data_IF_946969680134
#
_entry.id   IF_946969680134
#
_cell.length_a   1.000
_cell.length_b   1.000
_cell.length_c   1.000
_cell.angle_alpha   90.00
_cell.angle_beta   90.00
_cell.angle_gamma   90.00
#
_symmetry.space_group_name_H-M   'P 1'
#
loop_
_entity.id
_entity.type
_entity.pdbx_description
1 polymer ?
#
# COMPACT_ATOMS: atom_id res chain seq x y z
N UNK A 1 5.00 15.28 -19.18
CA UNK A 1 5.66 14.43 -18.70
C UNK A 1 4.88 13.91 -17.57
N UNK A 2 4.54 12.84 -17.32
CA UNK A 2 3.54 12.56 -15.82
C UNK A 2 4.36 11.95 -14.90
N UNK A 3 4.41 12.68 -13.85
CA UNK A 3 4.62 11.95 -12.52
C UNK A 3 4.22 10.81 -11.87
N UNK A 4 2.74 10.32 -12.75
CA UNK A 4 2.79 9.22 -12.31
C UNK A 4 2.81 7.86 -12.97
N UNK A 5 3.71 8.27 -13.69
CA UNK A 5 4.57 6.67 -14.79
C UNK A 5 5.54 6.12 -13.75
N UNK A 6 6.21 7.18 -12.85
CA UNK A 6 7.42 6.59 -12.10
C UNK A 6 6.76 6.06 -10.42
N UNK A 7 5.75 6.45 -10.05
CA UNK A 7 4.76 6.35 -8.70
C UNK A 7 3.89 5.40 -8.89
N UNK A 8 3.96 4.55 -7.07
CA UNK A 8 2.81 3.47 -7.48
C UNK A 8 1.63 3.92 -7.76
N UNK A 9 0.61 3.67 -7.88
CA UNK A 9 -0.49 4.26 -7.77
C UNK A 9 -1.26 3.95 -6.57
N UNK A 10 -1.19 5.01 -5.31
CA UNK A 10 -1.95 4.64 -3.72
C UNK A 10 -2.76 5.41 -3.58
N UNK A 11 -4.01 5.00 -3.06
CA UNK A 11 -5.37 5.50 -2.86
C UNK A 11 -5.28 5.89 -1.44
N UNK A 12 -6.04 6.46 -0.90
CA UNK A 12 -6.06 7.00 0.73
C UNK A 12 -7.84 6.67 0.81
N UNK A 13 -8.10 6.46 1.27
CA UNK A 13 -9.59 6.75 2.14
C UNK A 13 -9.80 6.86 3.53
N UNK A 14 -10.23 7.97 4.07
CA UNK A 14 -10.70 8.59 5.55
C UNK A 14 -12.25 7.97 5.59
N UNK A 15 -12.53 7.74 6.67
CA UNK A 15 -13.93 7.32 6.93
C UNK A 15 -13.96 8.22 8.78
N UNK A 16 -15.32 8.54 8.80
CA UNK A 16 -15.85 9.08 9.97
C UNK A 16 -15.96 8.14 11.31
N UNK A 17 -17.29 7.36 10.52
CA UNK A 17 -17.81 6.74 10.65
C UNK A 17 -17.71 5.30 10.79
N UNK A 18 -16.90 4.48 9.96
CA UNK A 18 -16.69 3.13 9.60
C UNK A 18 -14.72 2.48 9.60
N UNK A 19 -15.12 1.18 10.47
CA UNK A 19 -13.70 0.88 10.23
C UNK A 19 -13.54 0.53 8.96
N UNK A 20 -12.20 0.42 8.32
CA UNK A 20 -11.33 0.74 9.27
C UNK A 20 -11.98 2.36 8.92
N UNK A 21 -11.08 3.22 10.07
CA UNK A 21 -11.17 4.50 9.42
C UNK A 21 -9.96 5.31 8.44
N UNK A 22 -9.05 4.35 8.73
CA UNK A 22 -8.04 4.85 6.86
C UNK A 22 -7.68 3.37 6.58
N UNK A 23 -7.66 3.75 5.37
CA UNK A 23 -7.19 2.65 4.23
C UNK A 23 -6.51 3.19 3.40
N UNK A 24 -5.10 2.45 3.05
CA UNK A 24 -4.36 2.91 1.93
C UNK A 24 -4.36 1.41 1.24
N UNK A 25 -4.27 1.63 0.02
CA UNK A 25 -4.11 0.57 -1.02
C UNK A 25 -2.90 1.12 -2.06
N UNK A 26 -2.56 0.06 -2.22
CA UNK A 26 -1.53 -0.11 -2.92
C UNK A 26 -1.49 -0.97 -4.31
N UNK A 27 -1.42 -0.69 -5.69
CA UNK A 27 -1.46 -1.63 -6.65
C UNK A 27 0.10 -2.13 -6.74
N UNK A 28 0.36 -2.77 -5.85
CA UNK A 28 1.51 -3.43 -6.42
C UNK A 28 1.98 -4.47 -7.23
N UNK A 29 0.77 -5.04 -7.54
CA UNK A 29 0.83 -6.00 -8.95
C UNK A 29 1.58 -5.42 -9.94
N UNK A 30 0.71 -4.07 -10.28
CA UNK A 30 0.58 -3.12 -11.39
C UNK A 30 2.41 -2.69 -11.67
N UNK A 31 2.94 -2.17 -10.51
CA UNK A 31 4.13 -1.85 -10.71
C UNK A 31 5.08 -3.00 -10.32
N UNK A 32 5.35 -3.87 -9.78
CA UNK A 32 6.48 -4.45 -9.36
C UNK A 32 6.21 -5.99 -10.15
N UNK A 33 4.76 -6.12 -11.10
CA UNK A 33 4.71 -7.69 -11.41
C UNK A 33 4.55 -8.71 -11.03
N UNK A 34 4.57 -8.19 -9.45
CA UNK A 34 4.77 -9.63 -9.09
C UNK A 34 4.25 -9.47 -7.82
N UNK A 35 3.69 -10.56 -6.31
CA UNK A 35 2.93 -10.32 -5.13
C UNK A 35 4.28 -9.57 -4.64
N UNK A 36 4.12 -8.49 -3.14
CA UNK A 36 4.80 -8.45 -2.36
C UNK A 36 5.03 -9.69 -1.67
N UNK A 37 6.77 -9.96 -1.22
CA UNK A 37 7.24 -10.81 -0.21
C UNK A 37 6.76 -10.61 1.27
N UNK A 38 6.62 -12.03 1.95
CA UNK A 38 6.70 -11.94 3.55
C UNK A 38 7.62 -10.82 3.58
N UNK A 39 8.43 -10.76 3.89
CA UNK A 39 9.80 -10.16 3.89
C UNK A 39 9.54 -8.63 3.51
N UNK A 40 8.99 -8.21 2.50
CA UNK A 40 8.61 -6.89 2.45
C UNK A 40 7.63 -6.67 2.91
N UNK A 41 6.63 -7.46 3.32
CA UNK A 41 5.46 -6.75 4.15
C UNK A 41 6.19 -6.41 5.79
N UNK A 42 7.16 -7.35 6.02
CA UNK A 42 7.49 -7.19 6.86
C UNK A 42 8.08 -5.98 7.18
N UNK A 43 9.16 -5.41 6.00
CA UNK A 43 9.43 -4.10 6.25
C UNK A 43 8.21 -3.14 6.16
N UNK A 44 7.50 -2.95 5.21
CA UNK A 44 6.09 -2.27 5.83
C UNK A 44 5.74 -1.87 7.28
N UNK A 45 5.66 -3.14 7.59
CA UNK A 45 5.29 -3.04 8.98
C UNK A 45 6.32 -2.41 10.05
N UNK A 46 7.74 -2.12 9.87
CA UNK A 46 8.27 -1.86 10.31
C UNK A 46 8.45 -0.62 10.17
N UNK A 47 8.51 -0.28 9.14
CA UNK A 47 7.86 1.21 8.50
C UNK A 47 7.05 2.13 9.35
N UNK A 48 6.29 1.42 9.54
CA UNK A 48 4.69 1.74 9.97
C UNK A 48 4.97 2.09 11.46
N UNK A 49 5.47 1.30 12.15
CA UNK A 49 5.46 1.10 13.50
C UNK A 49 5.81 2.30 14.77
N UNK A 50 6.59 3.06 14.00
CA UNK A 50 7.21 4.52 14.20
C UNK A 50 6.29 5.30 13.97
N UNK A 51 5.26 5.07 13.21
CA UNK A 51 4.07 6.60 13.26
C UNK A 51 2.43 6.20 13.46
N UNK A 52 2.52 4.85 13.41
CA UNK A 52 0.67 4.04 13.94
C UNK A 52 0.79 2.90 14.47
N UNK A 53 0.21 3.12 15.84
CA UNK A 53 0.54 2.66 17.26
C UNK A 53 -0.07 1.19 16.97
N UNK A 54 -0.92 1.20 15.77
CA UNK A 54 -2.17 0.09 15.56
C UNK A 54 -2.48 0.03 14.26
N UNK A 55 -2.31 -0.92 13.52
CA UNK A 55 -2.29 -1.11 12.15
C UNK A 55 -2.65 -2.34 12.02
N UNK A 56 -3.04 -2.64 10.23
CA UNK A 56 -3.45 -4.12 9.68
C UNK A 56 -2.89 -3.97 8.56
N UNK A 57 -2.08 -4.89 7.94
CA UNK A 57 -1.58 -4.89 6.41
C UNK A 57 -2.51 -6.48 5.49
N UNK A 58 -3.12 -6.13 4.44
CA UNK A 58 -3.75 -7.38 4.25
C UNK A 58 -3.09 -7.43 2.77
N UNK A 59 -2.60 -8.55 2.33
CA UNK A 59 -2.52 -8.58 0.71
C UNK A 59 -3.18 -9.12 0.19
N UNK A 60 -4.03 -8.90 -1.27
CA UNK A 60 -5.07 -9.27 -1.13
C UNK A 60 -4.75 -9.29 -2.89
N UNK A 61 -5.79 -10.12 -3.65
CA UNK A 61 -5.43 -10.25 -5.13
C UNK A 61 -7.60 -9.82 -5.59
N UNK A 62 -7.28 -9.49 -6.24
CA UNK A 62 -8.84 -8.38 -7.16
C UNK A 62 -8.43 -8.99 -8.45
N UNK A 63 -9.74 -9.91 -8.98
CA UNK A 63 -10.24 -10.07 -10.11
C UNK A 63 -11.03 -8.67 -10.47
N UNK A 64 -10.77 -8.34 -11.64
CA UNK A 64 -11.37 -7.31 -12.19
C UNK A 64 -11.61 -7.63 -13.71
N UNK A 65 -12.84 -7.54 -13.99
CA UNK A 65 -13.72 -8.11 -15.52
C UNK A 65 -13.53 -6.73 -16.38
N UNK A 66 -13.11 -6.74 -17.36
CA UNK A 66 -12.96 -5.64 -18.05
C UNK A 66 -13.45 -6.04 -20.12
N UNK A 67 -15.14 -5.90 -19.78
CA UNK A 67 -15.61 -6.29 -21.34
C UNK A 67 -15.22 -8.31 -21.33
N UNK A 68 -14.61 -8.60 -22.06
CA UNK A 68 -14.48 -10.04 -22.30
C UNK A 68 -12.68 -10.99 -20.99
N UNK A 69 -11.96 -9.42 -20.80
CA UNK A 69 -10.75 -9.66 -20.11
C UNK A 69 -11.08 -9.92 -18.48
N UNK A 70 -10.50 -10.63 -18.30
CA UNK A 70 -10.35 -10.61 -16.53
C UNK A 70 -9.16 -10.75 -16.17
N UNK A 71 -8.62 -9.63 -15.25
CA UNK A 71 -7.23 -9.22 -14.61
C UNK A 71 -7.14 -9.02 -13.11
N UNK A 72 -5.87 -9.64 -12.44
CA UNK A 72 -6.07 -10.07 -11.07
C UNK A 72 -4.85 -9.07 -11.12
N UNK A 73 -5.15 -8.39 -9.78
CA UNK A 73 -4.23 -7.16 -9.24
C UNK A 73 -3.98 -7.61 -7.91
N UNK A 74 -2.73 -7.67 -7.84
CA UNK A 74 -2.17 -7.63 -6.56
C UNK A 74 -2.11 -5.81 -5.66
N UNK A 75 -2.64 -6.31 -4.70
CA UNK A 75 -3.21 -5.25 -4.02
C UNK A 75 -2.33 -5.33 -2.26
N UNK A 76 -1.71 -4.21 -1.95
CA UNK A 76 -1.71 -4.81 -0.45
C UNK A 76 -1.91 -3.39 0.05
N UNK A 77 -3.11 -3.34 0.93
CA UNK A 77 -3.89 -2.65 1.96
C UNK A 77 -3.36 -2.22 3.79
N UNK A 78 -2.94 -1.02 3.54
CA UNK A 78 -2.92 -0.79 4.85
C UNK A 78 -4.42 0.06 5.62
N UNK A 79 -4.72 -0.78 7.01
CA UNK A 79 -5.83 -0.27 7.97
C UNK A 79 -6.04 -0.10 8.95
N UNK A 80 -6.13 1.19 9.36
CA UNK A 80 -6.32 1.99 11.16
C UNK A 80 -7.04 1.94 11.23
N UNK A 81 -7.68 0.88 12.68
CA UNK A 81 -9.14 0.81 12.93
C UNK A 81 -9.49 2.34 13.10
N UNK A 82 -10.91 2.83 13.00
CA UNK A 82 -11.42 4.12 13.54
C UNK A 82 -10.85 4.72 14.68
N UNK A 83 -10.83 4.01 15.74
CA UNK A 83 -10.63 4.27 17.08
C UNK A 83 -9.05 5.15 17.42
N UNK A 84 -8.49 4.65 16.48
CA UNK A 84 -6.88 4.95 16.26
C UNK A 84 -6.29 5.78 15.52
N UNK A 85 -7.42 6.22 14.71
CA UNK A 85 -8.07 7.16 13.31
C UNK A 85 -7.93 8.66 14.52
N UNK A 86 -8.65 8.66 14.86
CA UNK A 86 -9.11 9.67 15.90
C UNK A 86 -8.01 11.13 16.04
N UNK A 87 -8.39 12.38 16.17
CA UNK A 87 -7.71 13.51 16.22
C UNK A 87 -7.39 14.09 14.48
N UNK A 88 -6.11 13.74 13.99
CA UNK A 88 -5.83 13.97 12.74
C UNK A 88 -5.67 12.77 11.85
N UNK A 89 -6.61 12.45 11.16
CA UNK A 89 -7.01 10.89 10.45
C UNK A 89 -6.24 11.44 9.14
N UNK A 90 -6.65 12.38 8.73
CA UNK A 90 -6.01 13.30 7.02
C UNK A 90 -4.02 13.25 7.24
N UNK A 91 -3.91 14.01 8.64
CA UNK A 91 -2.38 13.73 8.90
C UNK A 91 -1.55 12.44 9.15
N UNK A 92 -2.46 11.76 10.15
CA UNK A 92 -1.76 10.30 9.53
C UNK A 92 -1.89 9.21 8.51
N UNK A 93 -2.76 9.53 7.83
CA UNK A 93 -3.01 9.10 6.35
C UNK A 93 -1.93 9.58 5.03
N UNK A 94 -1.63 10.99 5.28
CA UNK A 94 -0.56 10.95 4.58
C UNK A 94 0.56 10.55 5.30
N UNK A 95 0.72 10.14 6.31
CA UNK A 95 2.51 9.92 6.80
C UNK A 95 2.32 8.05 6.23
N UNK A 96 0.86 7.77 6.01
CA UNK A 96 1.11 5.89 5.54
C UNK A 96 1.05 6.24 4.33
N UNK A 97 0.80 7.32 3.28
CA UNK A 97 1.00 7.09 1.87
C UNK A 97 2.55 7.36 1.85
N UNK A 98 2.99 8.52 2.56
CA UNK A 98 4.50 8.73 2.30
C UNK A 98 5.13 7.37 2.74
N UNK A 99 4.92 6.33 3.70
CA UNK A 99 5.96 5.17 4.12
C UNK A 99 5.14 4.28 3.14
N UNK A 100 4.02 3.91 3.04
CA UNK A 100 3.83 3.04 1.30
C UNK A 100 4.67 3.32 0.32
N UNK A 101 4.66 4.93 -0.16
CA UNK A 101 5.29 5.28 -1.55
C UNK A 101 6.32 4.77 -1.46
N UNK A 102 7.41 4.96 -0.63
CA UNK A 102 9.15 5.04 -0.16
C UNK A 102 9.20 3.36 -0.18
N UNK A 103 8.46 2.63 0.66
CA UNK A 103 8.51 1.22 0.73
C UNK A 103 8.20 0.60 -0.82
N UNK A 104 7.20 0.93 -1.45
CA UNK A 104 6.98 0.21 -2.78
C UNK A 104 8.13 0.96 -3.93
N UNK A 105 8.54 2.14 -3.70
CA UNK A 105 9.46 2.49 -4.63
C UNK A 105 10.66 1.47 -4.52
N UNK A 106 11.06 1.17 -2.93
CA UNK A 106 12.28 0.23 -3.02
C UNK A 106 11.79 -0.86 -3.36
N UNK A 107 10.91 -1.53 -2.97
CA UNK A 107 10.53 -2.64 -3.30
C UNK A 107 10.98 -3.20 -5.20
N UNK A 108 10.35 -2.00 -5.72
CA UNK A 108 10.63 -1.62 -7.26
C UNK A 108 12.06 -1.97 -7.62
N UNK A 109 12.83 -1.59 -6.60
CA UNK A 109 13.99 -1.10 -6.74
C UNK A 109 15.25 -2.24 -6.64
N UNK A 110 15.01 -2.93 -5.88
CA UNK A 110 15.26 -3.74 -5.21
C UNK A 110 15.29 -4.97 -6.30
N UNK A 111 13.90 -5.02 -7.28
CA UNK A 111 13.97 -6.23 -8.18
C UNK A 111 15.20 -5.69 -9.07
N UNK A 112 15.90 -4.73 -9.70
CA UNK A 112 16.60 -4.54 -10.21
C UNK A 112 18.09 -4.77 -9.95
N UNK A 113 18.81 -4.80 -8.67
CA UNK A 113 19.31 -5.03 -7.90
C UNK A 113 20.26 -5.98 -7.71
N UNK A 114 21.53 -6.46 -7.38
CA UNK A 114 22.72 -7.56 -7.73
C UNK A 114 22.24 -9.00 -7.38
N UNK A 115 20.81 -8.86 -6.35
CA UNK A 115 20.79 -10.03 -5.61
C UNK A 115 19.26 -10.33 -6.90
N UNK A 116 18.90 -9.58 -8.04
CA UNK A 116 18.30 -10.17 -9.04
C UNK A 116 18.95 -10.91 -9.68
N UNK A 117 19.88 -11.15 -9.97
CA UNK A 117 20.85 -11.81 -10.96
C UNK A 117 20.90 -13.54 -10.82
#
# INVERSE_FOLDING_TARGET
MSPLLDEPAISLLVRKHDDPGIEVRVNFGVFAGRHATPAEIDELAASLRDRVPTFAIVAEQRHEFGGTVEASVHQVVIEVPREHAEGHPDVLGEQIVLAANGWALDCIASRHGPGSL
#
